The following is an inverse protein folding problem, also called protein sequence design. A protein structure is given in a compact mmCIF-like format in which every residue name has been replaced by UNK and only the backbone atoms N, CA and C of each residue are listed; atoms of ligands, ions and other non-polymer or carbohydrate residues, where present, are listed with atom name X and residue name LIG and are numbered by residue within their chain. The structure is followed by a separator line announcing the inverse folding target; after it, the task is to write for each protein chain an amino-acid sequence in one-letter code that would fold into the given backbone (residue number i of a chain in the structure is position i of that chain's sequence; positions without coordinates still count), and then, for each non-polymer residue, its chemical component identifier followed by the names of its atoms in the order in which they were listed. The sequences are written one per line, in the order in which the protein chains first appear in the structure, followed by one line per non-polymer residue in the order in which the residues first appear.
data_IF_173080078561
#
_entry.id   IF_173080078561
#
_cell.length_a   1.000
_cell.length_b   1.000
_cell.length_c   1.000
_cell.angle_alpha   90.00
_cell.angle_beta   90.00
_cell.angle_gamma   90.00
#
_symmetry.space_group_name_H-M   'P 1'
#
loop_
_entity.id
_entity.type
_entity.pdbx_description
1 polymer ?
#
# COMPACT_ATOMS: atom_id res chain seq x y z
N UNK A 1 -3.99 2.11 -22.55
CA UNK A 1 -3.38 2.00 -21.48
C UNK A 1 -2.70 0.99 -21.32
N UNK A 2 -1.39 0.79 -20.74
CA UNK A 2 -0.54 -0.32 -20.73
C UNK A 2 -0.83 -0.79 -19.34
N UNK A 3 -1.57 -1.67 -19.74
CA UNK A 3 -2.12 -3.22 -18.72
C UNK A 3 -0.28 -3.05 -17.85
N UNK A 4 -0.40 -2.64 -16.63
CA UNK A 4 0.82 -3.17 -16.10
C UNK A 4 0.86 -4.66 -15.71
N UNK A 5 0.77 -5.70 -16.34
CA UNK A 5 0.67 -6.78 -15.57
C UNK A 5 1.48 -7.28 -14.39
N UNK A 6 0.61 -6.91 -13.16
CA UNK A 6 1.42 -6.99 -11.79
C UNK A 6 2.26 -8.33 -11.32
N UNK A 7 1.50 -9.52 -12.03
CA UNK A 7 2.33 -10.48 -12.25
C UNK A 7 3.64 -10.68 -12.87
N UNK A 8 3.84 -9.63 -13.69
CA UNK A 8 5.23 -10.17 -14.34
C UNK A 8 5.82 -9.15 -13.82
N UNK A 9 5.26 -8.38 -13.10
CA UNK A 9 7.05 -6.70 -12.56
C UNK A 9 6.98 -7.57 -10.90
N UNK A 10 5.99 -8.37 -10.32
CA UNK A 10 6.33 -8.61 -8.83
C UNK A 10 6.51 -10.37 -9.00
N UNK A 11 6.37 -11.20 -9.55
CA UNK A 11 6.80 -12.66 -10.49
C UNK A 11 5.76 -13.25 -8.86
N UNK A 12 5.84 -14.41 -8.20
CA UNK A 12 5.28 -15.18 -7.70
C UNK A 12 4.52 -14.45 -6.73
N UNK A 13 3.61 -14.91 -5.92
CA UNK A 13 3.12 -13.97 -4.79
C UNK A 13 2.04 -14.58 -4.49
N UNK A 14 1.18 -14.31 -3.23
CA UNK A 14 0.24 -14.32 -2.69
C UNK A 14 -0.82 -13.81 -2.73
N UNK A 15 -2.16 -14.43 -2.89
CA UNK A 15 -3.24 -13.43 -2.99
C UNK A 15 -3.61 -13.02 -1.38
N UNK A 16 -4.00 -11.48 -1.14
CA UNK A 16 -4.52 -10.68 0.32
C UNK A 16 -5.43 -10.24 0.01
N UNK A 17 -6.76 -10.45 0.65
CA UNK A 17 -8.19 -9.87 0.44
C UNK A 17 -7.74 -8.58 1.27
N UNK A 18 -8.71 -7.60 0.55
CA UNK A 18 -8.79 -6.41 0.90
C UNK A 18 -10.13 -6.36 1.23
N UNK A 19 -10.50 -5.04 1.47
CA UNK A 19 -11.68 -4.53 1.80
C UNK A 19 -12.80 -5.04 0.42
N UNK A 20 -13.91 -5.78 1.17
CA UNK A 20 -15.07 -5.65 -0.03
C UNK A 20 -16.51 -4.63 -0.02
N UNK A 21 -16.04 -3.70 -0.29
CA UNK A 21 -16.70 -2.79 -0.23
C UNK A 21 -16.59 -1.83 -1.51
N UNK A 22 -17.86 -1.26 -1.95
CA UNK A 22 -17.88 0.07 -2.93
C UNK A 22 -16.88 1.09 -2.65
N UNK A 23 -16.84 1.82 -3.64
CA UNK A 23 -15.44 2.86 -4.08
C UNK A 23 -16.20 4.05 -2.86
N UNK A 24 -17.26 4.24 -3.12
CA UNK A 24 -18.42 5.53 -2.08
C UNK A 24 -18.66 4.81 -0.88
N UNK A 25 -18.64 4.09 -0.66
CA UNK A 25 -19.08 3.27 0.83
C UNK A 25 -17.14 3.38 1.33
N UNK A 26 -16.18 3.00 0.22
CA UNK A 26 -15.19 3.45 1.24
C UNK A 26 -14.66 4.70 1.58
N UNK A 27 -14.90 5.56 0.35
CA UNK A 27 -14.61 6.98 0.63
C UNK A 27 -15.19 7.43 2.07
N UNK A 28 -16.77 7.44 1.97
CA UNK A 28 -17.28 7.57 3.55
C UNK A 28 -17.05 7.53 4.77
N UNK A 29 -16.81 5.80 4.70
CA UNK A 29 -16.39 5.44 6.20
C UNK A 29 -15.05 5.75 6.36
N UNK A 30 -14.18 6.34 5.20
CA UNK A 30 -12.72 6.95 5.76
C UNK A 30 -12.82 8.35 6.20
N UNK A 31 -13.56 9.37 5.27
CA UNK A 31 -13.67 10.50 5.81
C UNK A 31 -14.49 10.65 7.38
N UNK A 32 -14.97 9.81 7.67
CA UNK A 32 -15.83 9.78 8.84
C UNK A 32 -15.02 9.36 10.20
N UNK A 33 -14.10 8.29 9.60
CA UNK A 33 -12.93 7.94 10.54
C UNK A 33 -11.52 8.32 10.65
N UNK A 34 -11.03 9.03 9.76
CA UNK A 34 -10.11 10.11 9.89
C UNK A 34 -10.21 11.14 8.73
N UNK A 35 -10.90 12.24 9.82
CA UNK A 35 -11.63 13.64 9.24
C UNK A 35 -10.73 14.57 8.09
N UNK A 36 -9.46 14.81 8.40
CA UNK A 36 -8.62 15.55 8.68
C UNK A 36 -7.17 14.89 7.92
N UNK A 37 -7.36 13.58 7.57
CA UNK A 37 -6.08 12.97 6.62
C UNK A 37 -6.76 12.88 5.44
N UNK A 38 -5.26 13.28 4.63
CA UNK A 38 -5.20 12.45 3.34
C UNK A 38 -5.25 11.29 2.92
N UNK A 39 -5.92 10.89 1.97
CA UNK A 39 -6.25 9.12 1.60
C UNK A 39 -6.12 8.85 -0.16
N UNK A 40 -5.78 7.68 -0.08
CA UNK A 40 -6.47 7.04 -1.60
C UNK A 40 -6.90 5.74 -1.55
N UNK A 41 -7.60 5.11 -2.20
CA UNK A 41 -8.26 4.29 -2.22
C UNK A 41 -7.82 3.55 -3.43
N UNK A 42 -7.32 2.22 -2.99
CA UNK A 42 -6.72 1.73 -4.38
C UNK A 42 -7.30 0.52 -4.49
N UNK A 43 -7.46 -0.24 -5.82
CA UNK A 43 -7.19 -1.30 -5.85
C UNK A 43 -5.84 -1.69 -6.79
N UNK A 44 -5.86 -3.00 -6.77
CA UNK A 44 -4.61 -3.57 -7.24
C UNK A 44 -3.08 -3.16 -6.98
N UNK A 45 -3.13 -3.97 -5.87
CA UNK A 45 -1.90 -2.98 -4.72
C UNK A 45 -0.79 -4.67 -4.21
N UNK A 46 -0.26 -4.78 -3.70
CA UNK A 46 0.93 -5.16 -3.62
C UNK A 46 1.46 -5.30 -2.22
N UNK A 47 0.74 -5.99 -1.16
CA UNK A 47 1.49 -5.99 0.37
C UNK A 47 3.12 -6.67 0.07
N UNK A 48 4.21 -5.77 0.37
CA UNK A 48 5.62 -5.64 0.18
C UNK A 48 6.45 -5.92 1.51
N UNK A 49 6.64 -7.14 1.73
CA UNK A 49 6.87 -7.66 2.87
C UNK A 49 8.74 -7.41 2.65
N UNK A 50 9.33 -6.66 3.77
CA UNK A 50 11.02 -6.48 3.09
C UNK A 50 11.96 -6.83 4.22
N UNK A 51 12.95 -8.09 3.17
CA UNK A 51 13.65 -8.79 3.88
C UNK A 51 15.07 -7.90 4.38
N UNK A 52 14.94 -7.03 4.77
CA UNK A 52 16.18 -6.14 5.18
C UNK A 52 16.97 -6.59 6.98
N UNK A 53 17.64 -5.92 6.16
CA UNK A 53 19.40 -6.09 7.60
C UNK A 53 18.34 -5.95 9.00
N UNK A 54 18.97 -6.72 10.06
CA UNK A 54 18.29 -6.69 11.37
C UNK A 54 18.79 -4.69 11.89
N UNK A 55 19.25 -4.57 11.61
CA UNK A 55 19.47 -2.61 11.91
C UNK A 55 18.94 -1.91 11.14
N UNK A 56 18.28 -1.95 9.90
CA UNK A 56 17.16 -1.58 9.31
C UNK A 56 15.84 -2.01 9.73
N UNK A 57 15.48 -3.25 10.41
CA UNK A 57 14.22 -3.48 11.16
C UNK A 57 14.31 -2.53 12.25
N UNK A 58 15.01 -2.48 12.85
CA UNK A 58 15.43 -2.00 14.49
C UNK A 58 15.18 -0.71 14.60
N UNK A 59 15.53 0.45 13.27
CA UNK A 59 16.01 1.49 12.93
C UNK A 59 13.93 1.67 12.73
N UNK A 60 13.60 1.28 11.73
CA UNK A 60 12.21 0.95 12.01
C UNK A 60 11.23 1.26 12.88
N UNK A 61 11.59 0.46 13.74
CA UNK A 61 10.86 -0.05 14.95
C UNK A 61 10.58 0.86 16.32
N UNK A 62 12.14 1.86 16.21
CA UNK A 62 12.15 3.04 17.05
C UNK A 62 11.11 3.93 16.36
N UNK A 63 11.03 4.08 15.45
CA UNK A 63 9.86 4.81 14.69
C UNK A 63 8.73 4.23 14.52
N UNK A 64 8.19 3.28 15.12
CA UNK A 64 7.16 2.72 15.10
C UNK A 64 6.25 2.48 14.10
N UNK A 65 7.36 2.20 13.10
CA UNK A 65 7.04 1.61 11.77
C UNK A 65 7.49 0.16 11.52
N UNK A 66 6.91 -0.95 10.76
CA UNK A 66 7.20 -2.04 9.95
C UNK A 66 8.19 -1.90 9.13
N UNK A 67 8.87 -3.35 8.80
CA UNK A 67 9.52 -3.23 6.94
C UNK A 67 8.46 -4.28 6.33
N UNK A 68 7.52 -2.97 6.11
CA UNK A 68 6.10 -3.76 4.98
C UNK A 68 6.14 -2.20 4.49
N UNK A 69 5.61 -2.16 3.18
CA UNK A 69 5.67 -0.99 1.87
C UNK A 69 4.31 -1.58 1.33
N UNK A 70 3.91 -0.42 0.68
CA UNK A 70 2.48 -0.84 -0.22
C UNK A 70 3.51 -0.18 -1.89
N UNK A 71 3.16 -1.33 -2.65
CA UNK A 71 3.11 -1.07 -4.04
C UNK A 71 1.88 -0.71 -4.72
N UNK A 72 1.77 0.64 -5.11
CA UNK A 72 0.10 0.72 -5.94
C UNK A 72 0.23 0.97 -7.41
N UNK A 73 -0.72 0.12 -8.05
CA UNK A 73 -0.75 0.23 -9.36
C UNK A 73 -2.08 0.58 -10.33
N UNK A 74 -2.87 1.06 -8.94
CA UNK A 74 -4.01 1.56 -9.57
C UNK A 74 -4.93 2.31 -8.12
N UNK A 75 -5.22 3.97 -8.47
CA UNK A 75 -5.54 4.53 -7.65
C UNK A 75 -6.50 5.15 -8.32
N UNK A 76 -8.10 4.09 -7.01
CA UNK A 76 -9.40 4.72 -7.53
C UNK A 76 -10.03 6.39 -7.02
N UNK A 77 -9.13 6.33 -6.17
CA UNK A 77 -9.40 7.82 -5.37
C UNK A 77 -8.15 8.68 -4.84
N UNK A 78 -7.77 9.66 -4.87
CA UNK A 78 -6.92 10.49 -4.16
C UNK A 78 -7.80 11.76 -3.32
N UNK A 79 -7.52 12.22 -2.39
CA UNK A 79 -7.75 13.18 -1.86
C UNK A 79 -7.11 14.54 -1.83
N UNK A 80 -5.96 14.18 -2.16
CA UNK A 80 -4.73 15.16 -2.11
C UNK A 80 -4.26 15.75 -3.72
N UNK A 81 -4.80 14.90 -4.24
CA UNK A 81 -4.64 14.94 -6.17
C UNK A 81 -5.50 14.15 -6.72
N UNK A 82 -5.40 14.97 -8.33
CA UNK A 82 -6.02 14.09 -9.33
C UNK A 82 -5.02 13.31 -10.08
N UNK A 83 -3.84 13.38 -9.73
CA UNK A 83 -2.89 12.64 -10.53
C UNK A 83 -2.67 11.17 -10.97
N UNK A 84 -2.62 11.02 -11.91
CA UNK A 84 -2.49 9.32 -12.45
C UNK A 84 -0.91 8.85 -12.85
N UNK A 85 -0.67 8.94 -11.67
CA UNK A 85 0.68 8.16 -11.76
C UNK A 85 0.77 6.72 -12.17
N UNK A 86 1.85 6.39 -13.02
CA UNK A 86 1.26 5.20 -13.43
C UNK A 86 1.15 4.28 -12.57
N UNK A 87 2.25 4.00 -11.56
CA UNK A 87 2.22 3.24 -10.34
C UNK A 87 3.32 3.66 -9.45
N UNK A 88 3.09 3.54 -8.15
CA UNK A 88 4.20 4.24 -6.99
C UNK A 88 4.54 3.14 -5.86
N UNK A 89 5.37 3.18 -5.19
CA UNK A 89 5.44 2.78 -3.67
C UNK A 89 5.19 3.98 -2.63
N UNK A 90 4.77 3.38 -0.96
CA UNK A 90 4.85 3.36 -0.09
C UNK A 90 5.50 4.40 0.44
N UNK A 91 5.65 4.91 1.88
CA UNK A 91 6.68 4.65 2.92
C UNK A 91 6.37 3.59 3.59
N UNK A 92 7.09 2.94 4.91
CA UNK A 92 6.73 2.01 5.13
C UNK A 92 5.63 2.04 6.27
N UNK A 93 5.12 0.78 6.52
CA UNK A 93 3.92 0.67 7.46
C UNK A 93 3.97 1.26 8.80
N UNK A 94 3.10 2.06 9.21
CA UNK A 94 2.82 2.44 10.87
C UNK A 94 1.91 1.80 11.09
N UNK A 95 0.95 1.44 10.69
CA UNK A 95 0.00 0.96 11.11
C UNK A 95 -1.28 0.35 10.48
N UNK A 96 -1.74 -1.04 10.46
CA UNK A 96 -2.76 -1.66 9.32
C UNK A 96 -4.06 -2.07 10.53
N UNK A 97 -4.86 -1.14 10.31
CA UNK A 97 -6.67 -1.39 11.12
C UNK A 97 -7.86 -1.89 10.30
N UNK A 98 -8.42 -2.25 10.90
CA UNK A 98 -9.66 -3.06 10.07
C UNK A 98 -9.76 -3.70 8.86
N UNK A 99 -8.48 -4.16 8.79
CA UNK A 99 -7.95 -5.23 7.96
C UNK A 99 -8.34 -4.47 6.14
N UNK A 100 -8.46 -3.00 6.22
CA UNK A 100 -8.20 -2.20 4.98
C UNK A 100 -7.77 -0.91 4.83
N UNK A 101 -7.34 -0.24 6.20
CA UNK A 101 -6.54 0.82 6.63
C UNK A 101 -5.06 0.59 6.75
N UNK A 102 -4.14 0.75 5.39
CA UNK A 102 -2.81 0.72 5.77
C UNK A 102 -2.17 2.57 6.07
N UNK A 103 -1.54 2.45 6.94
CA UNK A 103 -1.44 4.00 7.77
C UNK A 103 0.02 4.24 7.31
N UNK A 104 0.62 5.17 6.70
CA UNK A 104 1.96 5.97 6.53
C UNK A 104 2.25 6.90 7.77
N UNK A 105 3.19 7.15 7.52
CA UNK A 105 3.44 8.54 7.98
C UNK A 105 2.74 10.05 7.93
N UNK A 106 2.58 9.86 6.14
CA UNK A 106 1.98 11.09 5.54
C UNK A 106 0.69 10.83 4.75
N UNK A 107 0.17 9.42 4.84
CA UNK A 107 -1.05 9.13 4.01
C UNK A 107 -1.63 7.97 4.24
N UNK A 108 -2.69 8.11 3.99
CA UNK A 108 -3.81 6.68 4.74
C UNK A 108 -4.19 5.93 3.30
N UNK A 109 -3.62 4.68 3.17
CA UNK A 109 -4.60 3.66 1.76
C UNK A 109 -5.26 2.94 2.10
N UNK A 110 -6.32 2.71 1.65
CA UNK A 110 -7.10 1.98 1.85
C UNK A 110 -7.55 0.84 0.53
N UNK A 111 -7.12 -0.19 1.20
CA UNK A 111 -6.93 -1.20 0.41
C UNK A 111 -8.60 -1.88 -0.21
N UNK A 112 -8.78 -1.91 -1.62
CA UNK A 112 -10.11 -2.48 -2.10
C UNK A 112 -9.43 -3.90 -2.62
N UNK A 113 -10.83 -4.84 -2.91
CA UNK A 113 -10.49 -5.89 -3.35
C UNK A 113 -9.37 -6.75 -2.97
N UNK A 114 -9.08 -7.92 -3.87
CA UNK A 114 -7.85 -8.50 -3.90
C UNK A 114 -6.39 -7.85 -4.43
N UNK A 115 -5.75 -7.98 -2.94
CA UNK A 115 -3.78 -7.78 -4.01
C UNK A 115 -3.27 -8.59 -3.57
N UNK A 116 -1.86 -8.64 -3.77
CA UNK A 116 -0.95 -9.75 -3.61
C UNK A 116 -0.03 -9.18 -2.21
N UNK A 117 0.23 -10.48 -1.58
CA UNK A 117 1.68 -10.21 -1.06
C UNK A 117 2.54 -11.13 -1.31
N UNK A 118 4.11 -10.06 -0.96
CA UNK A 118 5.13 -11.01 -2.01
C UNK A 118 6.01 -10.33 -0.49
N UNK A 119 7.40 -11.49 -0.45
CA UNK A 119 8.54 -10.69 0.11
C UNK A 119 9.52 -10.42 -0.79
N UNK A 120 10.10 -9.39 -0.49
CA UNK A 120 11.48 -9.04 -1.59
C UNK A 120 12.49 -8.81 -0.59
N UNK A 121 14.01 -8.69 -0.86
CA UNK A 121 14.82 -8.03 -0.27
C UNK A 121 14.86 -6.76 -0.59
N UNK A 122 15.53 -5.89 0.41
CA UNK A 122 15.09 -4.58 0.38
C UNK A 122 16.12 -4.16 -0.85
N UNK A 123 17.46 -4.40 -1.02
CA UNK A 123 18.03 -4.29 -2.53
C UNK A 123 17.05 -4.41 -3.71
N UNK A 124 16.33 -5.19 -3.60
CA UNK A 124 15.90 -5.36 -4.96
C UNK A 124 14.53 -4.41 -5.19
N UNK A 125 14.11 -3.72 -3.78
CA UNK A 125 13.01 -3.05 -3.56
C UNK A 125 13.75 -1.63 -4.05
N UNK A 126 14.71 -1.39 -3.72
CA UNK A 126 15.52 -0.11 -4.12
C UNK A 126 15.64 0.08 -5.63
N UNK A 127 15.81 -1.65 -6.33
CA UNK A 127 16.93 -1.16 -7.87
C UNK A 127 15.32 -1.76 -8.75
N UNK A 128 14.05 -2.20 -8.23
CA UNK A 128 13.19 -1.85 -8.74
C UNK A 128 12.06 -0.91 -9.04
N UNK A 129 12.27 -0.05 -7.99
CA UNK A 129 11.29 0.77 -7.56
C UNK A 129 11.57 2.10 -6.54
#
# INVERSE_FOLDING_TARGET
MSDIDVQQMIGPSSVMQGADIELEEAIRVTQEKFPDRSFCIVDEWVWLDLDAPDLVVEELALEGMQPIMLLVFNVLFDSSTNSKSHWFRSTPLLRFTDEMFFQTQNKLYVLLGHGRRKSMSLSAVVRQF
#
